data_IF_547273464069
#
_entry.id   IF_547273464069
#
_cell.length_a   1.000
_cell.length_b   1.000
_cell.length_c   1.000
_cell.angle_alpha   90.00
_cell.angle_beta   90.00
_cell.angle_gamma   90.00
#
_symmetry.space_group_name_H-M   'P 1'
#
loop_
_entity.id
_entity.type
_entity.pdbx_description
1 polymer ?
#
# COMPACT_ATOMS: atom_id res chain seq x y z
N UNK A 1 23.96 11.31 20.08
CA UNK A 1 22.76 10.48 20.62
C UNK A 1 22.68 9.33 19.93
N UNK A 2 22.47 8.18 20.76
CA UNK A 2 21.84 6.42 20.01
C UNK A 2 20.69 7.10 19.87
N UNK A 3 20.28 6.39 18.76
CA UNK A 3 19.06 6.22 17.68
C UNK A 3 18.32 5.35 18.76
N UNK A 4 16.74 5.76 18.94
CA UNK A 4 15.76 5.28 19.84
C UNK A 4 14.88 4.86 18.60
N UNK A 5 14.39 3.62 18.94
CA UNK A 5 13.36 3.11 18.26
C UNK A 5 12.17 4.01 18.13
N UNK A 6 11.14 3.54 17.69
CA UNK A 6 9.92 4.52 17.49
C UNK A 6 9.00 4.10 18.21
N UNK A 7 8.96 3.19 19.03
CA UNK A 7 8.00 2.85 20.32
C UNK A 7 6.72 2.63 19.71
N UNK A 8 6.88 1.56 18.26
CA UNK A 8 5.02 1.23 18.06
C UNK A 8 5.39 -0.31 18.36
N UNK A 9 6.54 -1.20 18.62
CA UNK A 9 6.54 -2.04 18.81
C UNK A 9 6.11 -3.20 17.56
N UNK A 10 6.70 -2.76 16.43
CA UNK A 10 5.75 -3.37 15.20
C UNK A 10 6.26 -4.44 14.68
N UNK A 11 6.83 -5.22 15.61
CA UNK A 11 7.41 -6.99 15.05
C UNK A 11 7.89 -6.74 14.10
N UNK A 12 8.37 -6.32 13.14
CA UNK A 12 8.69 -6.11 11.86
C UNK A 12 10.27 -6.32 11.80
N UNK A 13 11.42 -6.45 12.89
CA UNK A 13 12.54 -6.77 13.53
C UNK A 13 12.64 -8.23 14.34
N UNK A 14 11.30 -9.02 14.17
CA UNK A 14 11.18 -10.32 14.97
C UNK A 14 11.57 -10.51 16.29
N UNK A 15 10.82 -9.53 16.65
CA UNK A 15 10.82 -9.72 19.16
C UNK A 15 9.68 -8.61 19.04
N UNK A 16 9.55 -8.54 20.39
CA UNK A 16 7.83 -8.41 20.82
C UNK A 16 8.04 -7.21 20.98
N UNK A 17 8.71 -6.58 21.15
CA UNK A 17 8.91 -4.57 21.74
C UNK A 17 9.98 -4.06 21.79
N UNK A 18 9.94 -2.83 21.17
CA UNK A 18 11.50 -1.94 20.88
C UNK A 18 11.93 -2.45 22.12
N UNK A 19 11.86 -2.33 23.48
CA UNK A 19 13.03 -2.56 24.44
C UNK A 19 13.39 -3.42 24.32
N UNK A 20 12.68 -5.17 24.05
CA UNK A 20 13.82 -6.38 23.92
C UNK A 20 14.07 -6.26 22.58
N UNK A 21 13.92 -5.95 21.70
CA UNK A 21 14.57 -5.47 20.20
C UNK A 21 15.94 -4.51 21.18
N UNK A 22 16.43 -3.60 21.45
CA UNK A 22 17.27 -3.48 21.95
C UNK A 22 17.75 -3.90 22.85
N UNK A 23 17.58 -4.73 23.84
CA UNK A 23 18.32 -5.84 24.25
C UNK A 23 18.90 -7.11 23.46
N UNK A 24 18.56 -7.18 22.48
CA UNK A 24 19.13 -8.40 21.86
C UNK A 24 19.80 -7.70 20.87
N UNK A 25 19.89 -6.27 20.54
CA UNK A 25 20.94 -5.91 19.84
C UNK A 25 22.00 -5.80 21.05
N UNK A 26 21.74 -5.06 21.80
CA UNK A 26 23.30 -4.98 22.98
C UNK A 26 23.83 -6.25 23.30
N UNK A 27 23.06 -7.23 23.43
CA UNK A 27 23.54 -8.98 23.10
C UNK A 27 24.36 -9.33 22.11
N UNK A 28 24.30 -8.53 21.26
CA UNK A 28 24.97 -8.51 19.45
C UNK A 28 23.75 -9.92 18.83
N UNK A 29 22.80 -10.28 19.07
CA UNK A 29 22.43 -11.38 18.44
C UNK A 29 21.01 -10.86 17.08
N UNK A 30 21.09 -9.17 16.78
CA UNK A 30 20.30 -8.64 15.98
C UNK A 30 20.98 -7.14 15.92
N UNK A 31 21.11 -6.48 14.69
CA UNK A 31 21.31 -5.51 13.94
C UNK A 31 20.23 -4.67 14.00
N UNK A 32 20.75 -3.32 14.11
CA UNK A 32 20.14 -1.62 14.13
C UNK A 32 19.18 -1.64 12.72
N UNK A 33 20.03 -1.89 11.78
CA UNK A 33 19.50 -2.27 10.53
C UNK A 33 18.04 -2.67 10.26
N UNK A 34 17.96 -3.78 11.46
CA UNK A 34 16.89 -5.00 11.29
C UNK A 34 15.24 -4.13 11.44
N UNK A 35 15.64 -3.37 12.50
CA UNK A 35 14.46 -2.46 12.72
C UNK A 35 14.24 -1.58 11.28
N UNK A 36 12.96 -1.62 10.67
CA UNK A 36 12.90 -1.19 9.53
C UNK A 36 12.66 0.41 9.70
N UNK A 37 12.47 1.00 10.99
CA UNK A 37 12.24 2.33 11.18
C UNK A 37 13.50 3.06 11.41
N UNK A 38 14.52 1.98 11.83
CA UNK A 38 16.20 2.57 12.02
C UNK A 38 16.29 3.45 10.47
N UNK A 39 16.77 4.49 10.55
CA UNK A 39 17.68 5.34 9.29
C UNK A 39 19.18 4.58 9.25
N UNK A 40 18.87 3.49 9.00
CA UNK A 40 19.93 2.86 7.84
C UNK A 40 19.67 3.46 6.95
N UNK A 41 21.66 4.16 6.69
CA UNK A 41 22.15 4.52 5.44
C UNK A 41 21.68 3.45 4.70
N UNK A 42 20.77 3.39 4.51
CA UNK A 42 19.60 2.08 3.09
C UNK A 42 19.39 0.89 3.57
N UNK A 43 18.39 0.04 4.10
CA UNK A 43 16.66 0.48 3.32
C UNK A 43 15.57 -0.60 4.36
N UNK A 44 14.55 -0.84 3.89
CA UNK A 44 13.78 -0.33 4.82
C UNK A 44 13.00 -1.74 5.19
N UNK A 45 12.25 -2.20 6.47
CA UNK A 45 10.81 -2.74 6.17
C UNK A 45 9.74 -2.11 7.11
N UNK A 46 9.57 -0.65 6.33
CA UNK A 46 9.05 0.15 7.17
C UNK A 46 7.98 0.46 7.19
N UNK A 47 6.84 -0.34 8.21
CA UNK A 47 5.01 0.59 8.51
C UNK A 47 4.42 0.36 9.43
N UNK A 48 4.68 -0.34 10.78
CA UNK A 48 4.23 -0.16 11.50
C UNK A 48 4.54 1.05 12.35
N UNK A 49 4.46 1.99 11.49
CA UNK A 49 5.44 3.31 11.36
C UNK A 49 3.81 4.43 11.57
N UNK A 50 2.92 3.98 12.38
CA UNK A 50 2.04 4.88 12.33
C UNK A 50 2.17 6.32 11.82
N UNK A 51 1.84 6.11 10.30
CA UNK A 51 1.43 7.55 9.45
C UNK A 51 0.92 8.34 10.13
N UNK A 52 1.26 9.42 10.70
CA UNK A 52 0.97 10.40 11.45
C UNK A 52 -0.38 11.20 10.13
N UNK A 53 -1.61 10.73 10.43
CA UNK A 53 -2.85 11.20 9.35
C UNK A 53 -2.85 12.10 9.93
N UNK A 54 -2.77 13.84 9.46
CA UNK A 54 -3.19 14.57 9.58
C UNK A 54 -4.45 15.09 9.54
N UNK A 55 -4.86 14.84 8.61
CA UNK A 55 -5.99 14.81 7.69
C UNK A 55 -5.76 15.64 6.31
N UNK A 56 -4.53 15.90 6.11
CA UNK A 56 -4.31 16.42 4.68
C UNK A 56 -2.93 15.97 4.78
N UNK A 57 -2.95 16.20 3.60
CA UNK A 57 -1.84 15.66 2.51
C UNK A 57 -0.17 16.42 2.75
N UNK A 58 0.88 15.95 1.84
CA UNK A 58 1.96 16.63 1.59
C UNK A 58 1.47 18.12 0.77
N UNK A 59 0.35 18.46 0.73
CA UNK A 59 0.34 19.78 -0.58
C UNK A 59 -0.71 20.52 0.26
N UNK A 60 -1.42 19.88 1.77
CA UNK A 60 -2.15 20.37 2.70
C UNK A 60 -3.92 20.55 2.00
N UNK A 61 -3.58 19.25 1.28
CA UNK A 61 -5.25 19.63 0.52
C UNK A 61 -5.91 18.15 1.73
N UNK A 62 -7.06 18.19 2.14
CA UNK A 62 -7.59 17.48 2.35
C UNK A 62 -8.29 16.29 1.85
N UNK A 63 -8.09 15.14 2.80
CA UNK A 63 -9.14 14.13 2.41
C UNK A 63 -10.06 13.76 3.58
N UNK A 64 -10.82 12.74 3.05
CA UNK A 64 -12.32 12.13 3.60
C UNK A 64 -12.33 11.23 4.63
N UNK A 65 -11.38 10.06 4.23
CA UNK A 65 -11.10 8.91 4.56
C UNK A 65 -9.75 8.31 4.26
N UNK A 66 -9.24 7.49 5.02
CA UNK A 66 -8.14 6.23 4.53
C UNK A 66 -8.85 4.96 4.04
N UNK A 67 -8.05 4.77 2.72
CA UNK A 67 -8.32 3.28 2.75
C UNK A 67 -7.34 2.77 3.15
N UNK A 68 -7.37 1.62 4.15
CA UNK A 68 -6.23 0.56 5.04
C UNK A 68 -6.43 -0.54 4.35
N UNK A 69 -5.72 -1.61 4.32
CA UNK A 69 -5.83 -3.12 3.99
C UNK A 69 -7.12 -3.70 4.90
N UNK A 70 -7.51 -4.84 3.84
CA UNK A 70 -8.59 -6.22 4.45
C UNK A 70 -7.93 -6.98 5.11
N UNK A 71 -8.65 -7.38 6.39
CA UNK A 71 -8.15 -7.86 7.40
C UNK A 71 -7.69 -8.96 6.89
N UNK A 72 -6.05 -9.31 7.04
CA UNK A 72 -5.45 -10.53 6.71
C UNK A 72 -4.02 -9.96 5.33
N UNK A 73 -4.71 -8.97 5.19
CA UNK A 73 -3.58 -8.06 3.77
C UNK A 73 -2.20 -7.20 4.19
N UNK A 74 -1.73 -6.95 3.55
CA UNK A 74 -0.22 -6.14 3.94
C UNK A 74 -0.72 -5.07 3.30
N UNK A 75 -1.80 -4.75 2.27
CA UNK A 75 -1.91 -3.28 1.95
C UNK A 75 -3.41 -2.68 1.41
N UNK A 76 -3.90 -1.92 1.41
CA UNK A 76 -5.19 -1.89 0.49
C UNK A 76 -5.13 -2.14 -0.92
N UNK A 77 -6.12 -2.87 -1.45
CA UNK A 77 -6.34 -3.34 -2.80
C UNK A 77 -5.92 -2.57 -4.30
N UNK A 78 -5.65 -2.54 -4.70
CA UNK A 78 -5.13 -2.06 -6.21
C UNK A 78 -5.81 -3.11 -7.17
N UNK A 79 -6.78 -2.14 -8.16
CA UNK A 79 -7.17 -2.56 -9.46
C UNK A 79 -6.39 -1.66 -10.41
N UNK A 80 -5.68 -2.70 -11.28
CA UNK A 80 -5.25 -2.11 -12.33
C UNK A 80 -5.23 -2.57 -13.63
N UNK A 81 -5.46 -1.29 -14.25
CA UNK A 81 -5.28 -2.44 -15.69
C UNK A 81 -3.90 -1.68 -16.55
N UNK A 82 -3.37 -2.73 -16.99
CA UNK A 82 -1.52 -2.50 -17.54
C UNK A 82 -2.16 -0.97 -19.05
N UNK A 83 -1.77 -0.47 -19.68
CA UNK A 83 -2.01 0.09 -20.98
C UNK A 83 -1.85 -1.05 -22.17
N UNK A 84 -1.61 -2.31 -21.88
CA UNK A 84 -1.50 -3.36 -22.87
C UNK A 84 -2.44 -4.45 -22.13
N UNK A 85 -3.77 -4.67 -21.89
CA UNK A 85 -4.28 -5.63 -20.93
C UNK A 85 -3.95 -7.18 -21.71
N UNK A 86 -3.57 -7.34 -22.77
CA UNK A 86 -3.29 -8.48 -23.84
C UNK A 86 -1.74 -9.27 -23.00
N UNK A 87 -1.05 -8.29 -22.36
CA UNK A 87 -0.45 -8.71 -21.65
C UNK A 87 -0.60 -10.28 -20.29
N UNK A 88 -1.50 -9.35 -19.94
CA UNK A 88 -2.04 -10.56 -19.07
C UNK A 88 -2.00 -11.91 -19.48
N UNK A 89 -2.75 -12.05 -20.51
CA UNK A 89 -3.18 -13.60 -20.75
C UNK A 89 -1.53 -14.04 -21.88
N UNK A 90 -1.28 -13.18 -23.13
CA UNK A 90 0.11 -13.84 -23.29
C UNK A 90 1.50 -14.10 -22.18
N UNK A 91 1.09 -13.25 -21.21
CA UNK A 91 2.86 -13.64 -19.96
C UNK A 91 2.23 -14.06 -18.63
N UNK A 92 0.62 -15.28 -18.87
CA UNK A 92 0.06 -15.84 -18.04
C UNK A 92 0.18 -15.38 -16.72
N UNK A 93 -0.28 -14.16 -16.41
CA UNK A 93 -0.06 -13.24 -15.18
C UNK A 93 -1.11 -14.04 -14.30
N UNK A 94 -0.69 -14.34 -13.51
CA UNK A 94 -1.78 -14.83 -12.49
C UNK A 94 -1.28 -15.11 -11.15
N UNK A 95 -2.58 -14.97 -9.93
CA UNK A 95 -2.37 -14.82 -8.94
C UNK A 95 -0.93 -15.55 -8.16
N UNK A 96 -0.10 -14.85 -7.32
CA UNK A 96 0.89 -14.84 -6.62
C UNK A 96 2.12 -14.19 -7.28
N UNK A 97 2.14 -13.84 -8.63
CA UNK A 97 2.97 -13.40 -9.53
C UNK A 97 3.51 -11.80 -8.96
N UNK A 98 4.42 -11.12 -8.84
CA UNK A 98 5.05 -9.84 -8.49
C UNK A 98 5.16 -9.28 -10.52
N UNK A 99 4.23 -8.49 -10.17
CA UNK A 99 4.41 -7.15 -11.50
C UNK A 99 4.77 -5.75 -10.89
N UNK A 100 6.04 -5.14 -11.96
CA UNK A 100 6.26 -4.00 -11.51
C UNK A 100 5.68 -3.09 -12.48
N UNK A 101 5.56 -1.57 -12.16
CA UNK A 101 5.66 -0.48 -13.52
C UNK A 101 4.82 0.54 -12.30
N UNK A 102 4.52 1.93 -12.94
CA UNK A 102 4.24 3.08 -12.36
C UNK A 102 3.08 3.61 -12.61
N UNK A 103 2.14 4.07 -12.19
CA UNK A 103 0.92 4.43 -12.08
C UNK A 103 0.43 5.59 -12.64
N UNK A 104 0.82 5.84 -14.12
CA UNK A 104 1.13 6.92 -14.80
C UNK A 104 -0.11 8.12 -14.93
N UNK A 105 -1.04 7.48 -15.04
CA UNK A 105 -2.67 8.03 -14.15
C UNK A 105 -2.78 9.05 -12.90
N UNK A 106 -1.29 8.82 -11.78
CA UNK A 106 -1.08 9.60 -10.54
C UNK A 106 -0.38 9.65 -10.91
N UNK A 107 0.47 10.27 -11.78
CA UNK A 107 1.86 10.98 -11.58
C UNK A 107 2.63 10.41 -10.75
N UNK A 108 2.84 9.24 -10.32
CA UNK A 108 3.55 8.96 -8.61
C UNK A 108 5.09 8.37 -9.30
N UNK A 109 5.71 9.17 -9.21
CA UNK A 109 7.43 8.87 -9.58
C UNK A 109 7.80 7.67 -8.95
N UNK A 110 7.08 6.87 -7.82
CA UNK A 110 7.80 5.56 -7.63
C UNK A 110 7.23 4.69 -8.21
N UNK A 111 8.44 3.49 -8.64
CA UNK A 111 7.67 2.18 -9.15
C UNK A 111 7.46 1.30 -8.01
N UNK A 112 6.07 0.80 -8.10
CA UNK A 112 4.65 -0.07 -7.63
C UNK A 112 5.20 -0.97 -7.67
N UNK A 113 5.37 -2.24 -6.80
CA UNK A 113 5.76 -3.60 -7.04
C UNK A 113 4.71 -3.80 -6.07
N UNK A 114 3.57 -5.25 -7.31
CA UNK A 114 2.17 -5.35 -6.52
C UNK A 114 2.74 -7.05 -6.96
N UNK A 115 1.82 -7.38 -5.63
CA UNK A 115 1.94 -9.07 -6.14
C UNK A 115 0.39 -8.99 -6.88
N UNK A 116 -0.06 -9.93 -7.54
CA UNK A 116 -1.06 -10.27 -8.17
C UNK A 116 -2.41 -11.06 -7.04
N UNK A 117 -3.47 -10.95 -7.14
CA UNK A 117 -4.24 -11.39 -6.08
C UNK A 117 -5.37 -12.15 -6.87
N UNK A 118 -5.64 -11.35 -8.17
CA UNK A 118 -6.85 -12.09 -8.97
C UNK A 118 -6.19 -11.03 -10.43
N UNK A 119 -5.93 -11.99 -11.52
CA UNK A 119 -5.87 -12.12 -12.98
C UNK A 119 -7.09 -12.12 -14.10
N UNK A 120 -7.67 -10.98 -14.81
CA UNK A 120 -8.59 -11.02 -15.49
C UNK A 120 -8.33 -11.04 -16.79
N UNK A 121 -8.31 -12.35 -17.49
CA UNK A 121 -7.69 -12.20 -18.87
C UNK A 121 -8.45 -11.89 -19.61
N UNK A 122 -9.40 -11.46 -19.72
CA UNK A 122 -10.74 -11.14 -20.42
C UNK A 122 -10.67 -9.51 -20.53
N UNK A 123 -10.46 -9.04 -19.56
CA UNK A 123 -10.51 -7.13 -19.50
C UNK A 123 -9.09 -6.79 -19.53
N UNK A 124 -8.07 -8.01 -19.16
CA UNK A 124 -6.56 -7.91 -18.45
C UNK A 124 -6.81 -7.16 -17.38
N UNK A 125 -7.86 -6.57 -16.27
CA UNK A 125 -7.75 -6.36 -15.20
C UNK A 125 -6.98 -6.90 -13.91
N UNK A 126 -6.05 -6.49 -13.18
CA UNK A 126 -5.40 -6.99 -12.26
C UNK A 126 -6.15 -6.36 -10.90
N UNK A 127 -6.22 -7.04 -9.96
CA UNK A 127 -6.40 -6.80 -8.57
C UNK A 127 -4.79 -7.53 -7.86
N UNK A 128 -4.31 -6.33 -6.87
CA UNK A 128 -2.78 -6.44 -6.33
C UNK A 128 -2.95 -6.14 -5.08
N UNK A 129 -1.86 -6.33 -4.52
CA UNK A 129 -1.45 -6.16 -3.37
C UNK A 129 0.29 -5.49 -3.66
N UNK A 130 0.33 -3.90 -2.80
CA UNK A 130 1.25 -3.40 -2.76
C UNK A 130 2.10 -3.74 -1.51
N UNK A 131 3.35 -4.78 -2.18
CA UNK A 131 4.37 -5.27 -1.31
C UNK A 131 5.49 -4.48 -0.99
N UNK A 132 5.81 -3.64 -1.15
CA UNK A 132 7.31 -2.78 -1.29
C UNK A 132 8.19 -3.22 -2.45
N UNK A 133 9.42 -2.62 -2.62
CA UNK A 133 10.33 -2.82 -3.06
C UNK A 133 11.42 -4.24 -3.25
N UNK A 134 11.08 -5.09 -1.63
CA UNK A 134 11.99 -6.29 -1.58
C UNK A 134 11.80 -7.03 -2.51
N UNK A 135 10.16 -7.15 -2.64
CA UNK A 135 9.53 -8.87 -3.41
C UNK A 135 10.14 -8.22 -4.80
N UNK A 136 10.50 -7.47 -5.15
CA UNK A 136 11.60 -7.50 -6.84
C UNK A 136 12.63 -7.30 -6.86
N UNK A 137 13.75 -7.91 -5.46
CA UNK A 137 14.97 -7.94 -5.24
C UNK A 137 15.46 -9.16 -5.59
N UNK A 138 14.47 -10.00 -4.87
CA UNK A 138 14.65 -11.64 -4.49
C UNK A 138 14.08 -12.52 -5.41
N UNK A 139 12.97 -12.31 -6.16
CA UNK A 139 12.40 -12.96 -7.20
C UNK A 139 12.38 -12.80 -8.54
N UNK A 140 11.35 -13.38 -9.36
CA UNK A 140 11.17 -12.90 -10.79
C UNK A 140 9.94 -11.89 -10.49
N UNK A 141 10.48 -11.16 -11.59
CA UNK A 141 8.60 -10.23 -11.79
C UNK A 141 8.77 -10.28 -12.91
N UNK A 142 7.45 -9.61 -13.80
CA UNK A 142 7.08 -9.38 -14.84
C UNK A 142 6.85 -7.61 -15.41
N UNK A 143 7.53 -7.30 -15.32
CA UNK A 143 7.82 -5.39 -15.95
C UNK A 143 6.38 -4.83 -17.02
N UNK A 144 6.05 -4.34 -16.08
CA UNK A 144 4.42 -4.10 -16.60
C UNK A 144 4.13 -2.54 -18.06
N UNK A 145 5.90 -2.09 -17.36
CA UNK A 145 6.30 -0.53 -17.24
C UNK A 145 5.68 0.25 -17.04
N UNK A 146 3.84 0.62 -16.99
CA UNK A 146 2.89 1.57 -17.15
C UNK A 146 1.28 1.08 -16.64
N UNK A 147 0.89 1.47 -16.12
CA UNK A 147 -0.63 1.50 -15.44
C UNK A 147 -1.77 1.89 -15.28
N UNK A 148 -3.01 1.96 -15.86
CA UNK A 148 -3.97 2.86 -15.33
C UNK A 148 -4.49 2.48 -13.94
N UNK A 149 -4.63 3.19 -12.83
CA UNK A 149 -5.22 2.91 -11.85
C UNK A 149 -6.36 2.61 -11.78
N UNK A 150 -7.25 1.87 -11.99
CA UNK A 150 -8.96 1.65 -11.95
C UNK A 150 -9.78 1.90 -10.87
N UNK A 151 -9.08 1.52 -9.87
CA UNK A 151 -10.11 1.36 -8.36
C UNK A 151 -8.94 1.28 -7.51
N UNK A 152 -9.38 1.38 -6.22
CA UNK A 152 -8.78 0.78 -4.67
C UNK A 152 -9.97 0.30 -4.05
N UNK A 153 -9.66 -0.88 -3.18
CA UNK A 153 -10.20 -1.49 -2.39
C UNK A 153 -10.23 -2.04 -0.78
N UNK A 154 -10.61 -2.12 0.22
CA UNK A 154 -10.16 -1.76 1.82
C UNK A 154 -11.15 -1.32 2.80
N UNK A 155 -10.65 -1.28 3.68
CA UNK A 155 -11.57 -0.74 4.95
C UNK A 155 -11.11 0.36 4.85
N UNK A 156 -12.27 1.29 5.44
CA UNK A 156 -12.20 2.72 5.62
C UNK A 156 -12.11 3.73 6.78
N UNK A 157 -11.01 4.27 7.15
CA UNK A 157 -10.92 4.53 8.28
C UNK A 157 -11.29 6.20 8.20
N UNK A 158 -12.30 6.76 8.82
CA UNK A 158 -13.04 7.90 8.64
C UNK A 158 -12.16 9.42 9.23
N UNK A 159 -11.78 10.29 8.49
CA UNK A 159 -11.19 11.24 9.17
C UNK A 159 -12.26 12.21 9.37
N UNK A 160 -12.73 12.92 8.05
CA UNK A 160 -14.12 13.95 7.92
C UNK A 160 -14.92 13.49 7.64
N UNK A 161 -15.19 12.84 6.59
CA UNK A 161 -16.30 12.01 6.06
C UNK A 161 -16.28 10.56 6.13
N UNK A 162 -17.82 9.91 5.85
CA UNK A 162 -17.59 8.60 5.87
C UNK A 162 -17.70 8.89 4.44
N UNK A 163 -17.20 7.31 3.74
CA UNK A 163 -17.58 6.92 2.46
C UNK A 163 -18.93 6.85 2.37
N UNK A 164 -19.53 7.02 1.50
CA UNK A 164 -21.08 7.13 0.59
C UNK A 164 -20.86 7.04 -0.81
N UNK A 165 -21.58 5.68 -0.96
CA UNK A 165 -21.85 5.30 -2.08
C UNK A 165 -22.25 6.22 -3.32
N UNK A 166 -21.88 6.45 -4.24
CA UNK A 166 -22.21 6.84 -5.47
C UNK A 166 -21.54 8.89 -5.02
N UNK A 167 -21.10 8.96 -4.19
CA UNK A 167 -20.64 10.20 -4.24
C UNK A 167 -18.62 10.08 -4.37
N UNK A 168 -18.39 10.86 -5.16
CA UNK A 168 -17.01 11.52 -5.56
C UNK A 168 -16.38 12.14 -4.58
N UNK A 169 -15.49 11.45 -3.59
CA UNK A 169 -14.73 12.04 -2.47
C UNK A 169 -13.39 11.53 -2.62
N UNK A 170 -12.41 12.57 -1.88
CA UNK A 170 -10.98 12.83 -1.41
C UNK A 170 -10.80 11.72 -0.44
N UNK A 171 -9.36 10.72 -0.67
CA UNK A 171 -9.24 9.64 0.07
C UNK A 171 -7.56 9.41 -0.15
N UNK A 172 -7.19 9.27 0.88
CA UNK A 172 -5.70 8.60 1.16
C UNK A 172 -5.41 7.38 1.17
N UNK A 173 -4.85 6.73 0.04
CA UNK A 173 -4.30 5.26 -0.24
C UNK A 173 -3.19 5.36 1.40
N UNK A 174 -3.78 4.01 1.94
CA UNK A 174 -3.07 4.08 3.25
C UNK A 174 -1.33 3.86 3.39
N UNK A 175 -1.01 3.22 2.34
CA UNK A 175 0.36 2.62 1.73
C UNK A 175 0.93 3.83 0.81
N UNK A 176 0.91 4.80 0.65
CA UNK A 176 1.12 5.83 -0.50
C UNK A 176 1.83 6.51 -0.40
N UNK A 177 3.29 6.23 -0.75
CA UNK A 177 4.46 6.78 -0.34
C UNK A 177 4.39 8.32 -1.10
N UNK A 178 3.76 8.85 -1.82
CA UNK A 178 3.73 10.17 -1.77
C UNK A 178 3.08 10.83 -0.97
N UNK A 179 2.36 10.66 0.05
CA UNK A 179 0.87 10.93 0.67
C UNK A 179 0.49 11.98 -0.15
N UNK A 180 -0.14 11.52 -0.95
CA UNK A 180 -1.43 12.35 -1.96
C UNK A 180 -2.69 12.17 -2.04
N UNK A 181 -3.39 13.29 -1.99
CA UNK A 181 -4.91 12.96 -1.96
C UNK A 181 -5.29 12.20 -3.50
N UNK A 182 -5.77 11.00 -3.77
CA UNK A 182 -6.93 10.74 -4.44
C UNK A 182 -8.16 11.29 -4.34
N UNK A 183 -8.68 11.32 -5.94
CA UNK A 183 -10.30 11.28 -5.87
C UNK A 183 -10.67 9.93 -6.72
N UNK A 184 -12.15 9.66 -5.82
CA UNK A 184 -12.79 8.39 -6.87
C UNK A 184 -14.07 8.73 -6.21
N UNK A 185 -14.95 7.61 -6.90
CA UNK A 185 -16.19 7.66 -6.84
C UNK A 185 -16.40 6.46 -6.07
N UNK A 186 -17.21 6.42 -4.70
CA UNK A 186 -17.61 5.47 -4.08
C UNK A 186 -18.36 4.72 -4.52
N UNK A 187 -17.82 3.54 -4.94
CA UNK A 187 -19.08 2.12 -5.55
C UNK A 187 -19.46 1.03 -4.53
N UNK A 188 -19.08 1.20 -3.41
CA UNK A 188 -19.37 -0.18 -2.71
C UNK A 188 -18.60 0.22 -1.10
N UNK A 189 -20.02 0.31 -0.23
CA UNK A 189 -19.65 0.58 0.90
C UNK A 189 -20.71 -0.88 2.02
N UNK A 190 -20.14 -1.36 2.91
CA UNK A 190 -20.59 -2.76 3.39
C UNK A 190 -19.82 -2.38 4.77
N UNK A 191 -21.06 -2.61 5.38
CA UNK A 191 -20.57 -2.67 6.75
C UNK A 191 -19.72 -3.89 7.91
N UNK A 192 -19.02 -4.26 7.69
CA UNK A 192 -18.16 -5.60 8.41
C UNK A 192 -17.76 -5.11 9.58
N UNK A 193 -17.38 -6.52 10.85
CA UNK A 193 -16.71 -6.37 11.96
C UNK A 193 -15.73 -5.54 12.03
N UNK A 194 -14.65 -5.60 10.88
CA UNK A 194 -13.68 -5.09 10.47
C UNK A 194 -13.57 -3.40 10.40
N UNK A 195 -15.25 -2.92 10.34
CA UNK A 195 -15.02 -1.98 9.90
C UNK A 195 -16.02 -1.19 8.53
N UNK A 196 -15.80 -0.45 7.81
CA UNK A 196 -16.41 -0.36 6.63
C UNK A 196 -15.54 -0.81 5.22
N UNK A 197 -15.65 -1.63 4.86
CA UNK A 197 -14.96 -2.06 3.58
C UNK A 197 -16.07 -1.38 2.43
N UNK A 198 -14.70 -0.35 1.82
CA UNK A 198 -15.22 0.25 0.63
C UNK A 198 -14.12 -0.10 -0.56
N UNK A 199 -14.84 0.40 -1.93
CA UNK A 199 -14.28 -0.26 -3.04
C UNK A 199 -14.64 1.79 -3.88
N UNK A 200 -13.22 2.19 -4.70
CA UNK A 200 -13.61 3.54 -4.65
C UNK A 200 -13.11 3.10 -6.31
N UNK A 201 -13.67 3.58 -6.97
CA UNK A 201 -13.26 3.78 -8.78
C UNK A 201 -13.03 4.79 -9.75
N UNK A 202 -13.02 4.93 -10.80
CA UNK A 202 -12.88 6.56 -11.36
C UNK A 202 -11.84 7.28 -10.77
N UNK A 203 -10.44 6.67 -10.53
CA UNK A 203 -9.84 7.59 -9.65
C UNK A 203 -8.92 8.45 -10.49
N UNK A 204 -9.07 9.66 -9.85
CA UNK A 204 -7.83 10.80 -10.27
C UNK A 204 -7.28 11.68 -8.84
N UNK A 205 -6.61 12.55 -9.19
CA UNK A 205 -5.81 13.36 -8.59
C UNK A 205 -6.66 15.06 -8.00
#
# INVERSE_FOLDING_TARGET
MAWQPPGKDCGACGVPTCEAFLACVREGEKDLLDCIFYPAAIAPSRLEGGTCYTGRDILGTEYDFIIEPLPGEVSARKIILPFRPDLVEKWEIVPGDIVVGRPTGAGCPVQHVLSVIHANTVSGLLTCLVVGPEASRTGEFKEIEAYHIVGFEGIARTVRFEPTFGMRQRFLPGYCMMNLTHTGVVNMVLAQSSGLHVRVEDIRL
#
